data_IF_712742077692
#
_entry.id   IF_712742077692
#
_cell.length_a   1.000
_cell.length_b   1.000
_cell.length_c   1.000
_cell.angle_alpha   90.00
_cell.angle_beta   90.00
_cell.angle_gamma   90.00
#
_symmetry.space_group_name_H-M   'P 1'
#
loop_
_entity.id
_entity.type
_entity.pdbx_description
1 polymer ?
#
# COMPACT_ATOMS: atom_id res chain seq x y z
N UNK A 1 -35.88 -34.76 -55.94
CA UNK A 1 -34.69 -35.76 -55.55
C UNK A 1 -33.30 -34.47 -54.65
N UNK A 2 -33.24 -34.73 -53.18
CA UNK A 2 -33.20 -34.00 -52.19
C UNK A 2 -31.65 -33.36 -52.16
N UNK A 3 -31.23 -31.96 -52.26
CA UNK A 3 -30.01 -31.25 -52.32
C UNK A 3 -29.39 -31.63 -50.40
N UNK A 4 -28.46 -31.80 -50.42
CA UNK A 4 -27.71 -31.57 -49.11
C UNK A 4 -26.26 -32.00 -49.03
N UNK A 5 -25.25 -31.05 -49.90
CA UNK A 5 -23.77 -31.22 -49.12
C UNK A 5 -24.04 -31.10 -47.50
N UNK A 6 -23.54 -31.76 -46.37
CA UNK A 6 -23.04 -32.03 -45.39
C UNK A 6 -21.74 -31.05 -45.18
N UNK A 7 -21.73 -29.48 -44.51
CA UNK A 7 -20.58 -29.17 -44.56
C UNK A 7 -19.91 -29.75 -42.78
N UNK A 8 -19.14 -30.62 -42.98
CA UNK A 8 -18.33 -30.65 -41.95
C UNK A 8 -17.40 -30.17 -41.53
N UNK A 9 -16.94 -29.34 -40.81
CA UNK A 9 -16.45 -28.80 -39.80
C UNK A 9 -15.84 -29.91 -38.24
N UNK A 10 -14.39 -30.84 -38.60
CA UNK A 10 -14.23 -31.34 -37.84
C UNK A 10 -13.34 -29.77 -36.97
N UNK A 11 -13.87 -29.89 -36.07
CA UNK A 11 -13.15 -29.29 -34.51
C UNK A 11 -12.11 -29.94 -33.81
N UNK A 12 -10.54 -30.17 -34.25
CA UNK A 12 -9.98 -30.88 -33.31
C UNK A 12 -10.16 -30.30 -32.10
N UNK A 13 -10.79 -30.77 -31.22
CA UNK A 13 -10.62 -30.42 -29.80
C UNK A 13 -9.22 -30.50 -29.13
N UNK A 14 -8.32 -29.93 -29.15
CA UNK A 14 -7.17 -29.95 -28.86
C UNK A 14 -7.59 -29.11 -27.55
N UNK A 15 -8.06 -29.35 -26.41
CA UNK A 15 -8.19 -29.15 -25.12
C UNK A 15 -6.78 -28.12 -24.82
N UNK A 16 -7.53 -26.78 -25.07
CA UNK A 16 -6.28 -25.99 -24.57
C UNK A 16 -6.09 -25.61 -23.38
N UNK A 17 -5.12 -25.94 -23.03
CA UNK A 17 -4.40 -26.68 -21.59
C UNK A 17 -4.41 -24.88 -21.12
N UNK A 18 -5.33 -24.55 -20.30
CA UNK A 18 -5.58 -23.05 -19.99
C UNK A 18 -3.86 -22.43 -19.08
N UNK A 19 -2.72 -21.52 -19.49
CA UNK A 19 -2.02 -21.73 -19.17
C UNK A 19 -2.04 -19.95 -18.38
N UNK A 20 -2.41 -20.12 -17.13
CA UNK A 20 -2.62 -18.50 -16.49
C UNK A 20 -1.43 -17.30 -16.26
N UNK A 21 -0.49 -18.31 -16.71
CA UNK A 21 0.74 -17.11 -16.47
C UNK A 21 1.61 -17.23 -18.43
N UNK A 22 0.71 -17.64 -18.83
CA UNK A 22 1.03 -17.15 -20.41
C UNK A 22 1.11 -15.69 -20.86
N UNK A 23 1.94 -15.45 -21.59
CA UNK A 23 2.26 -13.63 -22.72
C UNK A 23 0.85 -13.89 -23.07
N UNK A 24 0.36 -12.76 -23.11
CA UNK A 24 -0.87 -11.49 -23.53
C UNK A 24 -2.17 -12.03 -22.26
N UNK A 25 -2.02 -12.61 -21.39
CA UNK A 25 -2.37 -12.99 -20.22
C UNK A 25 -2.77 -11.48 -19.36
N UNK A 26 -4.07 -11.43 -18.99
CA UNK A 26 -4.42 -10.38 -18.24
C UNK A 26 -4.89 -10.78 -16.79
N UNK A 27 -4.34 -10.16 -15.87
CA UNK A 27 -5.24 -10.47 -14.12
C UNK A 27 -5.61 -9.17 -13.31
N UNK A 28 -6.35 -9.57 -12.52
CA UNK A 28 -6.83 -8.62 -11.36
C UNK A 28 -6.48 -9.29 -10.12
N UNK A 29 -6.00 -8.17 -9.16
CA UNK A 29 -6.15 -8.88 -8.03
C UNK A 29 -6.85 -7.60 -7.18
N UNK A 30 -6.88 -7.79 -6.20
CA UNK A 30 -7.85 -7.53 -4.82
C UNK A 30 -7.78 -8.08 -3.76
N UNK A 31 -7.56 -7.65 -2.33
CA UNK A 31 -7.34 -8.16 -1.49
C UNK A 31 -7.13 -7.02 0.08
N UNK A 32 -7.12 -7.06 1.11
CA UNK A 32 -7.20 -6.85 2.00
C UNK A 32 -5.46 -6.88 2.94
N UNK A 33 -4.79 -5.97 3.41
CA UNK A 33 -3.72 -6.15 3.77
C UNK A 33 -3.57 -5.68 5.06
N UNK A 34 -2.30 -5.70 5.52
CA UNK A 34 -2.03 -5.36 7.31
C UNK A 34 -0.45 -4.85 7.24
N UNK A 35 -0.42 -3.67 7.88
CA UNK A 35 0.94 -3.20 7.64
C UNK A 35 1.38 -2.89 8.96
N UNK A 36 2.83 -3.01 8.93
CA UNK A 36 3.92 -3.10 10.47
C UNK A 36 4.90 -1.51 9.63
N UNK A 37 4.96 -0.98 10.91
CA UNK A 37 5.73 0.27 10.66
C UNK A 37 6.96 0.28 11.67
N UNK A 38 7.93 0.39 11.35
CA UNK A 38 9.40 0.68 12.19
C UNK A 38 8.96 2.26 12.32
N UNK A 39 10.04 2.51 12.83
CA UNK A 39 10.52 3.86 13.73
C UNK A 39 10.32 4.93 12.61
N UNK A 40 9.96 6.58 12.37
CA UNK A 40 10.22 7.41 11.25
C UNK A 40 10.52 8.29 12.02
N UNK A 41 11.63 9.17 11.45
CA UNK A 41 12.24 10.29 11.86
C UNK A 41 11.52 11.54 10.89
N UNK A 42 10.78 12.50 11.91
CA UNK A 42 9.91 13.30 10.86
C UNK A 42 10.24 15.01 11.33
N UNK A 43 10.48 15.18 10.37
CA UNK A 43 10.96 17.08 10.32
C UNK A 43 9.54 17.95 10.06
N UNK A 44 9.26 18.98 11.13
CA UNK A 44 8.44 19.94 10.82
C UNK A 44 8.94 21.07 10.40
N UNK A 45 8.56 21.86 9.27
CA UNK A 45 9.16 23.19 9.13
C UNK A 45 7.70 24.23 9.02
N UNK A 46 8.30 25.73 9.74
CA UNK A 46 6.76 26.42 9.72
C UNK A 46 6.82 28.05 10.26
N UNK A 47 6.03 28.97 10.39
CA UNK A 47 6.45 29.78 10.62
C UNK A 47 6.92 29.92 12.04
N UNK A 48 7.70 29.98 12.67
CA UNK A 48 8.13 29.82 13.73
C UNK A 48 8.29 28.87 14.83
N UNK A 49 8.74 27.63 14.07
CA UNK A 49 9.30 26.17 14.36
C UNK A 49 10.08 25.44 12.91
N UNK A 50 11.29 25.04 13.84
CA UNK A 50 11.71 24.26 12.55
C UNK A 50 12.65 23.11 13.71
N UNK A 51 11.86 22.05 13.72
CA UNK A 51 12.51 20.54 14.60
C UNK A 51 12.49 19.31 13.95
N UNK A 52 12.80 18.40 14.75
CA UNK A 52 12.79 16.66 14.01
C UNK A 52 12.70 16.16 15.10
N UNK A 53 11.71 15.29 15.55
CA UNK A 53 11.41 14.29 16.27
C UNK A 53 12.11 12.76 15.93
N UNK A 54 12.48 12.05 16.53
CA UNK A 54 13.33 10.80 16.23
C UNK A 54 12.35 9.69 16.78
N UNK A 55 13.16 8.49 15.64
CA UNK A 55 12.11 7.55 16.06
C UNK A 55 10.78 7.43 16.41
N UNK A 56 10.30 8.31 16.31
CA UNK A 56 8.43 8.20 16.25
C UNK A 56 7.99 6.80 15.60
N UNK A 57 7.21 5.93 16.59
CA UNK A 57 6.40 4.67 16.50
C UNK A 57 5.26 4.73 15.79
N UNK A 58 4.27 3.89 15.12
CA UNK A 58 3.23 3.99 14.29
C UNK A 58 3.14 2.47 14.23
N UNK A 59 1.58 2.72 14.33
CA UNK A 59 0.94 1.34 14.00
C UNK A 59 -0.44 1.36 13.23
N UNK A 60 -0.38 0.28 13.11
CA UNK A 60 -1.79 -0.47 12.01
C UNK A 60 -2.87 -0.28 12.26
N UNK A 61 -4.05 0.37 11.34
CA UNK A 61 -5.52 0.88 11.71
C UNK A 61 -6.04 0.58 10.96
N UNK A 62 -5.98 -1.17 11.02
CA UNK A 62 -7.51 -1.87 10.41
C UNK A 62 -8.88 -2.04 10.97
N UNK A 63 -9.91 -1.72 10.24
CA UNK A 63 -11.29 -1.64 10.50
C UNK A 63 -11.32 -2.57 10.85
N UNK A 64 -12.40 -3.31 12.35
CA UNK A 64 -12.88 -3.86 12.80
C UNK A 64 -14.13 -4.79 11.79
N UNK A 65 -13.42 -6.39 12.09
CA UNK A 65 -14.08 -7.33 11.21
C UNK A 65 -15.73 -7.53 10.66
N UNK A 66 -16.02 -6.82 9.52
CA UNK A 66 -17.68 -7.54 9.73
C UNK A 66 -17.94 -7.38 8.45
N UNK A 67 -18.87 -7.93 7.87
CA UNK A 67 -19.55 -8.33 6.83
C UNK A 67 -19.80 -6.76 5.88
N UNK A 68 -20.62 -6.13 6.34
CA UNK A 68 -21.01 -4.19 5.71
C UNK A 68 -19.97 -3.69 5.42
N UNK A 69 -18.47 -3.79 6.23
CA UNK A 69 -17.45 -2.75 5.85
C UNK A 69 -17.09 -3.58 5.18
N UNK A 70 -16.46 -4.96 5.32
CA UNK A 70 -15.48 -5.39 4.01
C UNK A 70 -16.20 -6.25 2.60
N UNK A 71 -17.38 -6.44 2.73
CA UNK A 71 -18.11 -6.83 1.45
C UNK A 71 -19.20 -6.13 1.21
N UNK A 72 -19.24 -4.75 1.57
CA UNK A 72 -20.60 -4.11 1.17
C UNK A 72 -20.04 -2.95 -0.26
N UNK A 73 -21.15 -2.85 -0.95
CA UNK A 73 -20.45 -1.85 -2.62
C UNK A 73 -19.79 -1.12 -2.33
N UNK A 74 -19.84 -0.46 -1.57
CA UNK A 74 -19.59 1.10 -1.32
C UNK A 74 -18.38 1.50 0.03
N UNK A 75 -18.39 0.43 0.73
CA UNK A 75 -17.77 0.41 1.95
C UNK A 75 -16.36 -0.79 2.24
N UNK A 76 -16.49 -1.41 0.58
CA UNK A 76 -15.37 -2.32 0.89
C UNK A 76 -14.00 -2.02 0.72
N UNK A 77 -13.62 -0.59 0.27
CA UNK A 77 -12.54 0.43 0.20
C UNK A 77 -11.97 0.86 1.80
N UNK A 78 -12.85 1.08 2.45
CA UNK A 78 -12.74 1.73 3.75
C UNK A 78 -11.63 0.87 4.65
N UNK A 79 -11.55 -0.47 4.66
CA UNK A 79 -10.46 -1.25 5.62
C UNK A 79 -9.09 -0.62 4.26
N UNK A 80 -7.95 -1.10 4.43
CA UNK A 80 -6.44 -0.94 4.41
C UNK A 80 -6.48 -2.45 3.12
N UNK A 81 -6.23 -1.85 1.75
CA UNK A 81 -6.23 -3.09 0.92
C UNK A 81 -5.51 -2.56 -0.65
N UNK A 82 -5.12 -3.71 -1.44
CA UNK A 82 -4.29 -3.67 -2.35
C UNK A 82 -5.15 -3.86 -3.34
N UNK A 83 -4.97 -3.07 -4.83
CA UNK A 83 -5.51 -3.49 -6.08
C UNK A 83 -4.03 -3.37 -7.14
N UNK A 84 -4.53 -4.24 -8.11
CA UNK A 84 -3.34 -5.00 -9.23
C UNK A 84 -4.38 -4.78 -10.37
N UNK A 85 -3.68 -5.15 -11.39
CA UNK A 85 -4.36 -5.07 -12.59
C UNK A 85 -2.80 -5.36 -13.59
N UNK A 86 -3.16 -6.37 -14.17
CA UNK A 86 -1.43 -6.61 -15.10
C UNK A 86 -1.47 -7.51 -15.79
N UNK A 87 -0.41 -7.63 -16.57
CA UNK A 87 -0.50 -8.52 -17.77
C UNK A 87 1.01 -9.05 -17.72
N UNK A 88 0.93 -9.93 -18.59
CA UNK A 88 1.93 -10.54 -19.19
C UNK A 88 2.47 -10.65 -20.03
N UNK A 89 3.49 -9.72 -20.07
CA UNK A 89 4.67 -9.30 -21.60
C UNK A 89 4.96 -10.38 -21.71
N UNK A 90 5.66 -11.28 -20.60
CA UNK A 90 6.34 -12.60 -21.63
C UNK A 90 5.82 -14.16 -21.00
N UNK A 91 6.03 -15.57 -20.77
CA UNK A 91 5.18 -16.54 -20.10
C UNK A 91 6.53 -16.30 -18.76
N UNK A 92 5.46 -16.46 -17.95
CA UNK A 92 5.72 -16.01 -16.28
C UNK A 92 6.76 -14.94 -15.92
N UNK A 93 6.31 -13.60 -17.11
CA UNK A 93 6.73 -12.30 -16.53
C UNK A 93 6.05 -11.68 -16.81
N UNK A 94 5.05 -10.90 -15.35
CA UNK A 94 4.40 -9.70 -16.01
C UNK A 94 4.44 -8.53 -15.20
N UNK A 95 3.99 -7.41 -16.58
CA UNK A 95 4.03 -6.00 -15.39
C UNK A 95 2.78 -5.49 -15.21
N UNK A 96 2.64 -4.69 -14.03
CA UNK A 96 1.36 -4.30 -13.42
C UNK A 96 1.31 -2.93 -13.08
N UNK A 97 0.37 -2.35 -12.58
CA UNK A 97 -0.44 -0.75 -12.28
C UNK A 97 -0.88 -1.52 -10.54
N UNK A 98 -0.50 -1.32 -9.33
CA UNK A 98 -0.74 -1.50 -8.26
C UNK A 98 -0.90 -0.62 -7.51
N UNK A 99 -1.91 -0.26 -6.65
CA UNK A 99 -2.38 0.07 -5.77
C UNK A 99 -2.28 0.02 -4.30
N UNK A 100 -1.36 0.61 -3.41
CA UNK A 100 -1.75 -0.17 -1.87
C UNK A 100 -2.36 1.18 -1.02
N UNK A 101 -3.05 0.97 -0.37
CA UNK A 101 -4.18 1.87 0.72
C UNK A 101 -4.10 1.31 2.14
N UNK A 102 -2.70 1.88 2.53
CA UNK A 102 -2.30 1.96 3.66
C UNK A 102 -2.54 2.50 4.89
N UNK A 103 -2.66 2.73 5.89
CA UNK A 103 -3.06 3.66 7.15
C UNK A 103 -2.21 3.40 8.46
N UNK A 104 -0.94 4.93 8.28
CA UNK A 104 -0.35 5.10 9.28
C UNK A 104 -0.71 6.16 10.62
N UNK A 105 -0.36 5.70 11.74
CA UNK A 105 -1.18 6.44 13.06
C UNK A 105 -0.30 6.62 13.92
N UNK A 106 0.79 7.51 14.19
CA UNK A 106 1.90 7.95 15.40
C UNK A 106 0.61 7.70 16.57
N UNK A 107 1.67 6.58 17.44
CA UNK A 107 1.24 6.43 18.67
C UNK A 107 1.50 7.62 19.43
N UNK A 108 0.49 8.30 20.28
CA UNK A 108 0.45 9.29 21.36
C UNK A 108 1.23 8.65 22.52
N UNK A 109 1.25 10.03 23.31
CA UNK A 109 2.52 9.36 24.64
C UNK A 109 3.65 8.59 24.66
N UNK A 110 4.06 8.26 23.62
CA UNK A 110 5.35 8.28 23.52
C UNK A 110 6.36 8.94 23.50
N UNK A 111 7.59 8.69 23.77
CA UNK A 111 8.57 9.64 23.74
C UNK A 111 9.65 9.41 23.02
N UNK A 112 10.12 11.08 22.41
CA UNK A 112 11.06 11.19 20.99
C UNK A 112 11.93 11.99 21.78
N UNK A 113 13.03 11.80 20.87
CA UNK A 113 14.11 12.94 20.88
C UNK A 113 13.52 14.10 19.95
N UNK A 114 14.05 14.66 20.47
CA UNK A 114 13.37 16.59 19.58
C UNK A 114 15.24 17.83 19.57
N UNK A 115 15.44 17.87 18.44
CA UNK A 115 16.11 18.28 17.86
C UNK A 115 15.60 19.59 17.26
N UNK A 116 16.04 21.28 17.14
CA UNK A 116 15.48 22.33 16.70
C UNK A 116 15.02 23.33 17.59
N UNK A 117 14.17 24.35 16.97
CA UNK A 117 13.10 24.92 17.48
C UNK A 117 12.01 25.11 17.31
N UNK A 118 11.31 25.52 18.88
CA UNK A 118 9.42 25.90 19.00
C UNK A 118 9.31 27.78 19.11
N UNK A 119 8.89 28.15 18.67
CA UNK A 119 8.40 29.92 19.06
C UNK A 119 7.29 29.81 18.67
N UNK A 120 5.57 29.35 18.80
CA UNK A 120 4.71 29.33 18.61
C UNK A 120 4.17 30.36 19.45
N UNK A 121 4.68 30.98 20.76
CA UNK A 121 3.73 31.73 21.85
C UNK A 121 3.20 30.33 22.65
N UNK A 122 3.94 29.20 22.91
CA UNK A 122 3.53 28.01 23.83
C UNK A 122 4.18 27.95 24.86
N UNK A 123 4.27 28.84 25.86
CA UNK A 123 4.90 28.52 26.72
C UNK A 123 5.85 26.88 27.56
N UNK A 124 4.47 26.03 27.18
CA UNK A 124 5.03 24.74 27.40
C UNK A 124 6.04 23.97 26.52
N UNK A 125 5.87 24.47 25.04
CA UNK A 125 7.05 23.94 23.98
C UNK A 125 7.32 24.67 23.46
N UNK A 126 7.55 26.20 23.84
CA UNK A 126 8.43 27.05 23.49
C UNK A 126 10.31 26.63 23.60
N UNK A 127 11.19 27.00 22.96
CA UNK A 127 12.68 26.46 23.39
C UNK A 127 13.28 26.18 22.54
N UNK A 128 14.61 25.90 22.35
CA UNK A 128 15.85 25.42 21.55
C UNK A 128 16.26 24.14 22.07
N UNK A 129 15.90 23.05 21.39
CA UNK A 129 16.52 21.55 21.66
C UNK A 129 17.23 21.29 20.88
N UNK A 130 18.65 20.69 21.75
CA UNK A 130 19.82 19.51 21.42
C UNK A 130 19.61 18.13 21.76
N UNK A 131 18.93 17.82 21.06
CA UNK A 131 18.31 16.34 21.39
C UNK A 131 18.13 16.02 22.77
N UNK A 132 17.04 16.27 23.21
CA UNK A 132 15.98 16.21 24.35
C UNK A 132 15.17 15.56 23.98
N UNK A 133 14.82 14.99 25.45
CA UNK A 133 13.27 13.63 25.82
C UNK A 133 12.63 15.22 25.71
N UNK A 134 11.14 14.63 24.41
CA UNK A 134 10.39 15.32 24.67
C UNK A 134 8.70 13.95 24.68
N UNK A 135 7.52 14.48 25.20
CA UNK A 135 6.30 13.19 25.35
C UNK A 135 5.64 13.87 24.03
N UNK A 136 5.05 13.03 23.16
CA UNK A 136 4.39 13.30 21.79
C UNK A 136 2.91 13.24 22.51
N UNK A 137 2.55 14.27 23.25
CA UNK A 137 1.08 14.22 23.83
C UNK A 137 -0.09 14.53 22.76
N UNK A 138 -0.88 13.96 22.73
CA UNK A 138 -2.03 14.64 21.57
C UNK A 138 -2.40 16.01 22.04
N UNK A 139 -1.95 16.92 22.37
CA UNK A 139 -1.75 18.83 22.62
C UNK A 139 -0.59 19.26 21.94
N UNK A 140 0.23 18.00 21.93
CA UNK A 140 1.43 18.75 21.16
C UNK A 140 1.20 18.38 19.97
N UNK A 141 1.57 16.93 19.35
CA UNK A 141 1.52 15.95 18.27
C UNK A 141 0.03 15.05 18.05
N UNK A 142 -0.44 15.12 17.14
CA UNK A 142 -0.81 14.14 16.03
C UNK A 142 -0.83 13.81 15.07
N UNK A 143 -0.14 12.79 14.27
CA UNK A 143 0.23 12.59 12.84
C UNK A 143 -0.46 10.99 12.40
N UNK A 144 -1.05 11.68 11.47
CA UNK A 144 -1.33 10.14 10.75
C UNK A 144 -2.17 10.00 9.40
N UNK A 145 -2.14 9.02 8.60
CA UNK A 145 -2.72 8.58 7.01
C UNK A 145 -3.45 8.13 7.07
N UNK A 146 -5.03 8.31 7.75
CA UNK A 146 -5.88 7.34 7.61
C UNK A 146 -6.95 7.38 6.56
N UNK A 147 -6.77 8.30 5.76
CA UNK A 147 -7.10 8.12 4.21
C UNK A 147 -6.41 7.73 3.15
N UNK A 148 -5.40 6.47 3.68
CA UNK A 148 -4.34 6.22 2.98
C UNK A 148 -2.89 6.85 2.90
N UNK A 149 -2.28 6.10 3.11
CA UNK A 149 -0.78 6.12 2.87
C UNK A 149 -0.82 5.25 1.49
N UNK A 150 -1.50 6.13 0.57
CA UNK A 150 -1.44 5.29 -0.66
C UNK A 150 -0.33 5.30 -1.31
N UNK A 151 0.17 4.13 -1.66
CA UNK A 151 1.20 3.59 -2.63
C UNK A 151 0.85 3.28 -4.24
N UNK A 152 1.03 4.29 -4.95
CA UNK A 152 0.80 4.30 -6.38
C UNK A 152 2.23 3.72 -6.97
N UNK A 153 2.05 2.28 -7.30
CA UNK A 153 3.31 1.52 -8.28
C UNK A 153 3.47 0.68 -9.27
N UNK A 154 4.72 0.72 -9.73
CA UNK A 154 4.27 -0.14 -11.14
C UNK A 154 5.77 -1.34 -10.45
N UNK A 155 4.89 -2.49 -10.82
CA UNK A 155 5.20 -3.80 -10.43
C UNK A 155 5.99 -4.76 -11.45
N UNK A 156 6.97 -5.25 -11.40
CA UNK A 156 8.12 -6.47 -12.54
C UNK A 156 8.01 -7.73 -11.74
N UNK A 157 6.93 -8.66 -12.09
CA UNK A 157 7.39 -10.24 -11.28
C UNK A 157 7.26 -11.31 -12.19
N UNK A 158 8.38 -12.45 -12.08
CA UNK A 158 8.36 -13.32 -12.71
C UNK A 158 7.72 -14.24 -11.45
N UNK A 159 6.71 -15.03 -12.81
CA UNK A 159 6.18 -16.55 -11.96
C UNK A 159 6.69 -17.71 -12.51
N UNK A 160 7.10 -18.91 -11.86
CA UNK A 160 7.81 -19.93 -11.98
C UNK A 160 6.82 -21.15 -11.25
N UNK A 161 6.49 -21.75 -12.32
CA UNK A 161 6.04 -23.31 -12.06
C UNK A 161 7.19 -24.11 -11.48
N UNK A 162 6.80 -24.71 -10.22
CA UNK A 162 7.40 -25.46 -9.08
C UNK A 162 7.02 -27.10 -9.18
N UNK A 163 5.87 -27.02 -9.76
CA UNK A 163 5.25 -28.22 -9.89
C UNK A 163 3.80 -28.44 -10.44
N UNK A 164 3.24 -29.16 -11.04
CA UNK A 164 2.25 -29.43 -12.08
C UNK A 164 1.97 -31.02 -11.64
N UNK A 165 0.53 -31.15 -11.01
CA UNK A 165 -0.09 -32.45 -11.12
C UNK A 165 -0.36 -33.10 -12.59
N UNK A 166 -0.49 -34.57 -12.81
CA UNK A 166 -0.13 -35.23 -13.91
C UNK A 166 -1.26 -35.17 -14.94
N UNK A 167 -2.46 -34.16 -14.20
CA UNK A 167 -3.66 -33.56 -15.35
C UNK A 167 -3.31 -32.33 -15.37
N UNK A 168 -2.45 -31.52 -14.75
CA UNK A 168 -2.59 -30.14 -14.73
C UNK A 168 -3.29 -29.37 -14.30
N UNK A 169 -4.66 -29.96 -13.67
CA UNK A 169 -5.48 -29.22 -13.14
C UNK A 169 -5.06 -28.40 -11.47
N UNK A 170 -4.10 -29.51 -11.37
CA UNK A 170 -3.62 -28.31 -9.90
C UNK A 170 -1.73 -28.17 -10.28
N UNK A 171 -1.67 -26.60 -10.14
CA UNK A 171 0.09 -26.81 -10.11
C UNK A 171 0.18 -25.65 -9.12
N UNK A 172 1.80 -25.79 -8.18
CA UNK A 172 2.10 -25.24 -7.43
C UNK A 172 3.49 -24.02 -7.97
N UNK A 173 3.32 -22.94 -7.70
CA UNK A 173 4.14 -21.83 -8.48
C UNK A 173 5.12 -21.01 -7.19
N UNK A 174 6.13 -20.46 -6.96
CA UNK A 174 6.36 -19.13 -7.10
C UNK A 174 6.52 -18.29 -7.82
N UNK A 175 6.61 -17.30 -7.11
CA UNK A 175 6.83 -15.66 -7.88
C UNK A 175 7.70 -14.59 -6.81
N UNK A 176 8.56 -13.61 -7.98
CA UNK A 176 9.17 -12.88 -6.98
C UNK A 176 9.22 -11.61 -7.73
N UNK A 177 9.11 -10.60 -7.81
CA UNK A 177 8.89 -9.31 -7.73
C UNK A 177 9.81 -7.79 -7.70
N UNK A 178 9.72 -7.37 -7.86
CA UNK A 178 9.72 -5.10 -7.53
C UNK A 178 9.43 -4.82 -8.27
N UNK A 179 8.67 -3.71 -7.22
CA UNK A 179 8.29 -2.69 -7.45
C UNK A 179 8.64 -1.48 -6.87
N UNK A 180 8.56 -0.50 -8.06
CA UNK A 180 9.14 1.14 -7.35
C UNK A 180 7.27 2.24 -7.71
N UNK A 181 7.24 3.17 -7.10
CA UNK A 181 6.04 3.80 -7.06
C UNK A 181 6.57 5.47 -6.53
N UNK A 182 5.27 6.09 -5.90
CA UNK A 182 5.12 6.94 -5.52
C UNK A 182 4.41 7.30 -3.93
N UNK A 183 4.49 7.82 -2.70
CA UNK A 183 3.45 8.20 -2.08
C UNK A 183 2.62 9.48 -2.21
N UNK A 184 1.79 8.68 -2.11
CA UNK A 184 0.43 10.19 -1.93
C UNK A 184 -0.67 10.44 -0.53
N UNK A 185 0.04 10.24 0.39
CA UNK A 185 -0.93 9.80 1.49
C UNK A 185 -1.70 11.49 1.36
N UNK A 186 -2.50 10.91 2.30
CA UNK A 186 -3.70 11.88 3.31
C UNK A 186 -3.44 12.02 4.23
N UNK A 187 -2.37 13.43 4.66
CA UNK A 187 -2.18 13.18 6.00
C UNK A 187 -2.98 14.64 7.06
N UNK A 188 -3.28 13.95 8.07
CA UNK A 188 -4.00 14.34 9.25
C UNK A 188 -3.25 14.52 10.28
N UNK A 189 -2.68 16.17 10.20
CA UNK A 189 -1.60 16.61 11.39
C UNK A 189 -2.15 17.36 12.42
N UNK A 190 -1.95 17.55 13.55
CA UNK A 190 -2.60 18.39 14.29
C UNK A 190 -1.00 18.66 15.07
N UNK A 191 -0.45 20.12 15.07
CA UNK A 191 1.01 20.67 15.92
C UNK A 191 0.38 21.65 16.48
N UNK A 192 0.47 21.59 18.13
CA UNK A 192 0.10 22.30 18.60
C UNK A 192 -1.08 23.21 18.62
N UNK A 193 -1.78 22.47 18.40
CA UNK A 193 -3.67 22.55 18.58
C UNK A 193 -3.62 23.27 16.80
N UNK A 194 -2.92 23.51 15.89
CA UNK A 194 -3.13 23.58 14.57
C UNK A 194 -3.03 22.16 13.92
N UNK A 195 -4.03 22.37 12.75
CA UNK A 195 -4.25 21.41 11.84
C UNK A 195 -4.33 21.57 10.25
N UNK A 196 -3.47 20.19 9.77
CA UNK A 196 -3.94 20.14 8.24
C UNK A 196 -4.36 18.99 8.24
N UNK A 197 -4.90 18.84 6.99
CA UNK A 197 -5.79 17.36 6.40
C UNK A 197 -5.60 17.71 4.74
N UNK A 198 -5.00 16.77 4.03
CA UNK A 198 -4.68 17.19 2.59
C UNK A 198 -4.01 15.54 2.23
N UNK A 199 -4.81 16.11 0.89
CA UNK A 199 -3.78 14.77 -0.16
C UNK A 199 -2.44 15.54 -0.27
N UNK A 200 -1.27 15.25 -0.34
CA UNK A 200 0.42 15.42 -1.29
C UNK A 200 0.77 14.78 -1.43
N UNK A 201 1.80 14.43 -2.34
CA UNK A 201 3.06 13.50 -3.01
C UNK A 201 4.20 14.09 -2.00
N UNK A 202 4.68 12.94 -0.97
CA UNK A 202 5.32 12.73 0.02
C UNK A 202 6.92 12.02 -0.52
N UNK A 203 6.82 11.41 -1.72
CA UNK A 203 8.31 11.36 -2.44
C UNK A 203 8.12 9.73 -2.99
N UNK A 204 8.74 8.81 -2.59
CA UNK A 204 8.81 7.43 -3.66
C UNK A 204 8.55 6.51 -2.21
N UNK A 205 8.54 5.11 -3.05
CA UNK A 205 8.60 3.64 -2.05
C UNK A 205 9.15 2.60 -3.19
N UNK A 206 9.86 1.52 -2.57
CA UNK A 206 10.23 0.30 -3.40
C UNK A 206 9.76 -0.71 -2.78
N UNK A 207 9.30 -1.69 -3.12
CA UNK A 207 9.01 -3.12 -2.47
C UNK A 207 9.58 -4.34 -3.42
N UNK A 208 9.34 -5.40 -2.83
CA UNK A 208 9.70 -6.72 -2.95
C UNK A 208 8.34 -7.65 -2.46
N UNK A 209 8.51 -8.55 -3.67
CA UNK A 209 7.09 -9.51 -3.61
C UNK A 209 7.94 -10.65 -3.77
N UNK A 210 7.20 -11.72 -2.71
CA UNK A 210 7.62 -13.05 -3.30
C UNK A 210 6.61 -14.23 -2.74
#
# INVERSE_FOLDING_TARGET
MICRPGLSISQNDVATVFKPTAKGNLFIHWGYNRSGYTTSDISFEGPGYDFELKNVAAKDRQSSFDLKTYFGPTTFTYPQYNFVVGYFINDGLSISLDVDHMKYVMINNQVSAISGFINKRSPEYDGVFENESIVLSPEFLSFEHTDGLNYENIELTRYMNLWSGKNNNVAFSAHTGVAAGILIPRSSVRLLGEGSDQFHLAGFGTSVNA
#
